data_IF_408284169418
#
_entry.id   IF_408284169418
#
_cell.length_a   1.000
_cell.length_b   1.000
_cell.length_c   1.000
_cell.angle_alpha   90.00
_cell.angle_beta   90.00
_cell.angle_gamma   90.00
#
_symmetry.space_group_name_H-M   'P 1'
#
loop_
_entity.id
_entity.type
_entity.pdbx_description
1 polymer ?
#
# COMPACT_ATOMS: atom_id res chain seq x y z
N UNK A 1 12.41 -12.10 -58.47
CA UNK A 1 11.46 -13.13 -57.45
C UNK A 1 11.40 -12.55 -56.51
N UNK A 2 11.17 -11.70 -55.49
CA UNK A 2 9.52 -12.10 -55.13
C UNK A 2 9.68 -13.06 -53.59
N UNK A 3 9.91 -12.53 -52.02
CA UNK A 3 8.08 -11.85 -51.99
C UNK A 3 8.98 -11.02 -50.39
N UNK A 4 8.64 -9.73 -50.20
CA UNK A 4 8.39 -9.17 -48.89
C UNK A 4 7.12 -9.13 -48.81
N UNK A 5 6.63 -10.03 -48.13
CA UNK A 5 4.94 -9.95 -47.60
C UNK A 5 4.60 -8.93 -47.05
N UNK A 6 3.80 -7.49 -47.82
CA UNK A 6 3.30 -6.68 -46.84
C UNK A 6 2.08 -7.45 -46.11
N UNK A 7 2.44 -7.45 -44.54
CA UNK A 7 1.16 -7.52 -43.98
C UNK A 7 0.71 -5.98 -44.09
N UNK A 8 -0.66 -6.67 -44.15
CA UNK A 8 -1.91 -6.15 -45.15
C UNK A 8 -2.23 -5.10 -43.37
N UNK A 9 -2.21 -4.47 -43.29
CA UNK A 9 -2.68 -3.32 -42.40
C UNK A 9 -4.50 -3.05 -42.45
N UNK A 10 -5.19 -3.79 -41.88
CA UNK A 10 -6.85 -3.89 -41.95
C UNK A 10 -6.99 -2.59 -41.39
N UNK A 11 -7.27 -2.04 -41.74
CA UNK A 11 -7.94 -0.67 -41.08
C UNK A 11 -9.72 -1.30 -41.23
N UNK A 12 -10.09 -0.94 -40.41
CA UNK A 12 -11.48 -1.16 -39.40
C UNK A 12 -12.54 -0.82 -40.49
N UNK A 13 -13.16 -0.67 -41.99
CA UNK A 13 -14.27 -0.32 -42.59
C UNK A 13 -15.52 0.08 -41.64
N UNK A 14 -15.89 0.98 -41.73
CA UNK A 14 -17.33 1.01 -41.09
C UNK A 14 -18.99 0.41 -41.29
N UNK A 15 -18.29 -0.63 -42.94
CA UNK A 15 -19.24 -1.56 -43.53
C UNK A 15 -18.94 -2.93 -43.20
N UNK A 16 -18.11 -2.97 -42.07
CA UNK A 16 -17.50 -4.44 -42.02
C UNK A 16 -18.54 -4.84 -40.88
N UNK A 17 -19.49 -5.47 -40.87
CA UNK A 17 -20.32 -6.33 -39.59
C UNK A 17 -19.52 -6.94 -38.86
N UNK A 18 -18.63 -6.83 -38.12
CA UNK A 18 -17.83 -7.21 -37.02
C UNK A 18 -18.18 -8.81 -36.63
N UNK A 19 -18.12 -10.30 -36.93
CA UNK A 19 -18.49 -11.91 -36.24
C UNK A 19 -17.77 -11.47 -35.17
N UNK A 20 -18.71 -11.74 -34.10
CA UNK A 20 -17.99 -12.35 -32.68
C UNK A 20 -18.46 -11.72 -31.45
N UNK A 21 -19.17 -10.33 -31.39
CA UNK A 21 -19.13 -9.47 -30.44
C UNK A 21 -20.45 -10.33 -29.17
N UNK A 22 -20.37 -10.14 -28.24
CA UNK A 22 -21.21 -10.47 -27.19
C UNK A 22 -21.93 -9.37 -27.22
N UNK A 23 -23.98 -8.96 -27.30
CA UNK A 23 -24.16 -7.93 -26.98
C UNK A 23 -24.56 -7.64 -25.41
N UNK A 24 -24.23 -6.29 -25.21
CA UNK A 24 -24.17 -5.90 -23.92
C UNK A 24 -25.51 -6.09 -23.33
N UNK A 25 -25.42 -6.90 -22.19
CA UNK A 25 -26.20 -7.28 -21.29
C UNK A 25 -27.39 -6.44 -20.80
N UNK A 26 -28.40 -6.39 -20.87
CA UNK A 26 -29.14 -5.24 -20.03
C UNK A 26 -29.20 -5.29 -18.69
N UNK A 27 -28.93 -4.16 -18.03
CA UNK A 27 -28.22 -3.61 -16.85
C UNK A 27 -27.34 -3.56 -16.35
N UNK A 28 -26.12 -3.63 -17.61
CA UNK A 28 -24.46 -3.78 -17.69
C UNK A 28 -23.86 -2.62 -17.82
N UNK A 29 -23.24 -1.78 -17.41
CA UNK A 29 -22.57 -0.74 -17.36
C UNK A 29 -21.08 -0.91 -18.33
N UNK A 30 -20.97 -0.78 -18.97
CA UNK A 30 -19.98 -0.42 -20.03
C UNK A 30 -19.16 0.38 -20.23
N UNK A 31 -17.84 0.24 -20.10
CA UNK A 31 -16.56 1.05 -19.74
C UNK A 31 -15.89 0.69 -21.04
N UNK A 32 -14.95 1.51 -21.69
CA UNK A 32 -14.38 1.53 -22.35
C UNK A 32 -13.21 3.03 -21.59
N UNK A 33 -11.93 2.32 -21.27
CA UNK A 33 -10.80 3.24 -20.79
C UNK A 33 -9.50 3.19 -21.73
N UNK A 34 -9.29 4.60 -21.85
CA UNK A 34 -7.82 4.96 -22.50
C UNK A 34 -6.56 5.04 -21.17
N UNK A 35 -5.93 4.02 -21.15
CA UNK A 35 -4.29 4.20 -20.26
C UNK A 35 -3.48 4.75 -21.11
N UNK A 36 -2.66 5.96 -20.30
CA UNK A 36 -1.16 6.67 -20.68
C UNK A 36 -0.23 6.05 -19.84
N UNK A 37 0.97 4.85 -20.69
CA UNK A 37 1.48 4.43 -19.60
C UNK A 37 2.67 5.31 -20.03
N UNK A 38 2.71 6.21 -20.46
CA UNK A 38 4.02 7.17 -20.48
C UNK A 38 4.25 8.53 -19.52
N UNK A 39 4.32 8.37 -18.17
CA UNK A 39 4.00 9.65 -17.57
C UNK A 39 4.60 10.66 -18.07
N UNK A 40 6.02 10.49 -18.81
CA UNK A 40 6.71 11.89 -19.51
C UNK A 40 5.73 12.58 -19.98
N UNK A 41 4.95 12.42 -20.46
CA UNK A 41 3.63 13.52 -21.31
C UNK A 41 3.17 14.06 -20.50
N UNK A 42 2.57 13.86 -19.64
CA UNK A 42 1.96 14.68 -18.85
C UNK A 42 2.59 15.24 -18.04
N UNK A 43 3.84 15.07 -17.60
CA UNK A 43 5.03 15.75 -16.89
C UNK A 43 5.54 17.36 -18.37
N UNK A 44 5.76 16.89 -19.60
CA UNK A 44 6.10 17.87 -20.17
C UNK A 44 5.48 18.91 -20.35
N UNK A 45 3.90 18.22 -20.58
CA UNK A 45 2.81 19.16 -21.39
C UNK A 45 3.03 20.22 -19.87
N UNK A 46 2.60 19.75 -18.83
CA UNK A 46 2.47 20.65 -17.32
C UNK A 46 3.33 21.08 -17.31
N UNK A 47 4.56 21.08 -17.41
CA UNK A 47 5.47 21.90 -17.17
C UNK A 47 6.32 22.94 -17.95
N UNK A 48 5.28 22.92 -19.05
CA UNK A 48 6.40 23.22 -20.54
C UNK A 48 6.52 24.80 -20.70
N UNK A 49 5.84 25.48 -19.63
CA UNK A 49 5.93 27.31 -19.33
C UNK A 49 6.82 27.41 -18.45
N UNK A 50 7.15 26.55 -17.91
CA UNK A 50 7.99 27.13 -16.19
C UNK A 50 9.76 27.20 -17.03
N UNK A 51 9.95 28.12 -16.44
CA UNK A 51 11.13 28.43 -16.12
C UNK A 51 12.16 27.47 -15.58
N UNK A 52 11.68 26.97 -14.43
CA UNK A 52 13.01 25.86 -13.49
C UNK A 52 11.45 25.06 -13.11
N UNK A 53 11.90 23.91 -12.98
CA UNK A 53 11.08 22.68 -12.13
C UNK A 53 11.83 22.51 -10.82
N UNK A 54 11.85 22.58 -9.91
CA UNK A 54 12.35 22.23 -8.60
C UNK A 54 11.65 20.92 -7.77
N UNK A 55 12.16 19.53 -7.54
CA UNK A 55 12.01 18.54 -7.54
C UNK A 55 12.36 18.11 -5.56
N UNK A 56 11.54 18.28 -4.92
CA UNK A 56 11.58 18.02 -3.64
C UNK A 56 10.88 16.80 -3.08
N UNK A 57 11.83 15.93 -2.25
CA UNK A 57 11.45 14.83 -1.38
C UNK A 57 12.11 14.04 -0.50
N UNK A 58 11.43 13.59 0.71
CA UNK A 58 12.51 12.76 1.99
C UNK A 58 12.94 11.43 1.22
N UNK A 59 11.99 11.00 -0.01
CA UNK A 59 11.89 9.15 0.43
C UNK A 59 11.96 9.18 -1.05
N UNK A 60 12.37 9.73 -2.65
CA UNK A 60 12.44 9.28 -3.47
C UNK A 60 14.16 8.93 -3.91
N UNK A 61 14.44 8.84 -2.67
CA UNK A 61 16.14 7.87 -3.34
C UNK A 61 16.17 6.44 -3.76
N UNK A 62 16.73 5.89 -4.29
CA UNK A 62 17.22 6.01 -5.71
C UNK A 62 16.41 7.11 -6.90
N UNK A 63 17.17 8.29 -7.22
CA UNK A 63 16.19 9.01 -8.48
C UNK A 63 16.23 8.81 -9.90
N UNK A 64 17.26 7.27 -10.11
CA UNK A 64 17.33 7.01 -10.89
C UNK A 64 15.95 6.69 -11.62
N UNK A 65 14.96 5.68 -11.41
CA UNK A 65 13.63 5.39 -11.87
C UNK A 65 13.15 6.72 -11.87
N UNK A 66 13.00 7.41 -11.27
CA UNK A 66 11.85 8.64 -11.46
C UNK A 66 12.64 9.57 -12.58
N UNK A 67 13.53 9.46 -12.68
CA UNK A 67 14.38 10.62 -13.86
C UNK A 67 13.84 9.76 -14.67
N UNK A 68 13.50 8.62 -15.17
CA UNK A 68 13.76 7.62 -16.52
C UNK A 68 12.04 7.54 -16.75
N UNK A 69 11.33 7.43 -15.83
CA UNK A 69 9.03 7.54 -15.98
C UNK A 69 9.40 8.97 -16.27
N UNK A 70 10.02 10.30 -16.02
CA UNK A 70 9.82 11.59 -16.49
C UNK A 70 10.09 12.11 -17.76
N UNK A 71 10.90 11.28 -18.39
CA UNK A 71 11.70 11.68 -19.83
C UNK A 71 12.66 12.67 -19.44
N UNK A 72 13.13 13.47 -18.17
CA UNK A 72 13.20 14.36 -18.27
C UNK A 72 15.03 14.03 -17.58
N UNK A 73 16.08 15.05 -17.90
CA UNK A 73 17.49 14.78 -17.05
C UNK A 73 17.41 16.00 -16.09
N UNK A 74 17.63 15.97 -14.87
CA UNK A 74 18.05 16.75 -13.57
C UNK A 74 19.20 17.44 -13.46
N UNK A 75 19.62 18.49 -14.25
CA UNK A 75 20.79 18.83 -14.52
C UNK A 75 21.21 19.38 -12.52
N UNK A 76 20.67 19.18 -11.91
CA UNK A 76 21.20 19.50 -9.99
C UNK A 76 20.97 18.72 -9.14
N UNK A 77 21.42 17.90 -8.93
CA UNK A 77 20.91 16.28 -7.86
C UNK A 77 21.60 16.88 -6.74
N UNK A 78 21.16 16.86 -5.47
CA UNK A 78 21.19 16.58 -4.12
C UNK A 78 20.51 15.78 -3.25
N UNK A 79 21.55 14.56 -2.79
CA UNK A 79 20.81 13.96 -2.01
C UNK A 79 21.27 14.24 -0.56
N UNK A 80 20.08 14.42 0.76
CA UNK A 80 20.51 14.77 1.57
C UNK A 80 20.92 13.55 2.46
N UNK A 81 22.07 13.94 3.03
CA UNK A 81 22.50 12.49 4.34
C UNK A 81 21.36 12.40 5.57
N UNK A 82 20.84 10.99 5.57
CA UNK A 82 20.54 10.77 7.04
C UNK A 82 20.74 11.91 8.62
N UNK A 83 20.14 12.93 8.29
CA UNK A 83 19.78 14.06 9.89
C UNK A 83 19.50 13.38 11.13
N UNK A 84 19.04 11.78 11.04
CA UNK A 84 18.75 11.09 12.25
C UNK A 84 19.70 10.25 12.87
N UNK A 85 20.41 10.30 14.02
CA UNK A 85 21.06 9.68 14.53
C UNK A 85 20.68 8.00 13.71
N UNK A 86 21.63 7.17 14.52
CA UNK A 86 21.28 5.86 13.87
C UNK A 86 20.87 5.01 15.25
N UNK A 87 20.99 5.89 16.41
CA UNK A 87 20.43 5.33 17.41
C UNK A 87 18.87 5.73 18.04
N UNK A 88 18.49 6.52 17.10
CA UNK A 88 17.32 7.09 16.69
C UNK A 88 15.95 6.07 15.79
N UNK A 89 16.60 5.34 15.05
CA UNK A 89 16.11 4.74 13.99
C UNK A 89 16.50 2.95 14.03
N UNK A 90 16.07 1.99 14.35
CA UNK A 90 16.15 0.27 13.83
C UNK A 90 15.38 -0.20 12.98
N UNK A 91 15.99 -0.72 12.04
CA UNK A 91 15.26 -1.09 10.77
C UNK A 91 15.68 -2.43 10.77
N UNK A 92 14.83 -3.62 10.84
CA UNK A 92 14.95 -4.98 10.31
C UNK A 92 14.22 -5.55 9.62
N UNK A 93 14.27 -6.85 9.14
CA UNK A 93 13.73 -7.85 8.15
C UNK A 93 13.49 -9.22 8.86
N UNK A 94 12.08 -9.11 9.27
CA UNK A 94 11.97 -10.59 10.27
C UNK A 94 11.48 -11.43 8.87
N UNK A 95 12.30 -12.21 9.00
CA UNK A 95 12.33 -13.74 7.00
C UNK A 95 11.38 -14.83 8.00
N UNK A 96 11.38 -15.16 9.36
CA UNK A 96 10.70 -16.20 9.86
C UNK A 96 9.76 -15.48 11.15
N UNK A 97 8.65 -16.56 11.38
CA UNK A 97 7.74 -16.33 12.09
C UNK A 97 8.13 -16.83 13.84
N UNK A 98 7.49 -16.49 14.60
CA UNK A 98 7.66 -17.23 15.78
C UNK A 98 7.86 -18.50 15.67
N UNK A 99 6.80 -19.43 15.26
CA UNK A 99 6.64 -20.81 15.29
C UNK A 99 8.18 -21.32 14.43
N UNK A 100 8.86 -20.29 13.95
CA UNK A 100 10.04 -20.66 12.68
C UNK A 100 9.43 -21.06 11.50
N UNK A 101 8.32 -20.55 10.47
CA UNK A 101 7.80 -20.55 9.46
C UNK A 101 8.31 -19.47 8.66
N UNK A 102 8.51 -19.26 7.27
CA UNK A 102 9.06 -18.69 6.53
C UNK A 102 7.68 -17.41 6.33
N UNK A 103 7.91 -15.99 6.37
CA UNK A 103 7.26 -15.14 6.39
C UNK A 103 7.22 -15.10 4.39
N UNK A 104 6.05 -15.54 4.05
CA UNK A 104 6.42 -15.30 2.46
C UNK A 104 4.57 -15.18 2.41
N UNK A 105 4.72 -13.44 1.86
CA UNK A 105 2.79 -13.02 1.74
C UNK A 105 2.74 -12.89 0.27
N UNK A 106 2.86 -14.18 -0.48
CA UNK A 106 2.37 -14.28 -2.00
C UNK A 106 0.92 -14.54 -2.03
N UNK A 107 0.11 -13.80 -3.45
CA UNK A 107 -1.10 -14.42 -3.14
C UNK A 107 -1.62 -15.97 -3.22
N UNK A 108 -0.39 -16.62 -3.66
CA UNK A 108 -0.80 -18.06 -3.49
C UNK A 108 -0.61 -19.08 -2.18
N UNK A 109 -0.08 -18.24 -1.63
CA UNK A 109 0.38 -18.71 -0.10
C UNK A 109 -0.44 -18.28 0.96
N UNK A 110 -0.99 -16.57 0.61
CA UNK A 110 -2.01 -15.71 1.57
C UNK A 110 -3.04 -16.87 1.80
N UNK A 111 -3.75 -17.29 0.38
CA UNK A 111 -5.01 -18.25 0.22
C UNK A 111 -5.14 -19.85 0.58
N UNK A 112 -3.59 -19.90 0.67
CA UNK A 112 -3.79 -21.64 0.35
C UNK A 112 -3.68 -22.11 1.89
N UNK A 113 -3.39 -21.64 2.81
CA UNK A 113 -3.34 -22.01 4.14
C UNK A 113 -3.00 -20.49 4.98
N UNK A 114 -3.52 -20.88 6.31
CA UNK A 114 -3.34 -19.80 7.80
C UNK A 114 -1.56 -19.65 8.37
N UNK A 115 -1.07 -19.95 7.53
CA UNK A 115 0.39 -20.27 8.55
C UNK A 115 1.44 -19.32 8.56
N UNK A 116 0.65 -18.18 7.20
CA UNK A 116 1.23 -17.15 7.25
C UNK A 116 0.40 -15.95 8.26
N UNK A 117 -0.74 -16.31 8.06
CA UNK A 117 -1.97 -15.42 8.81
C UNK A 117 -1.61 -15.59 10.03
N UNK A 118 -1.29 -16.84 10.47
CA UNK A 118 -1.09 -17.20 12.07
C UNK A 118 0.53 -16.31 12.36
N UNK A 119 1.52 -16.64 11.90
CA UNK A 119 2.71 -15.75 11.56
C UNK A 119 2.72 -14.39 11.91
N UNK A 120 2.30 -14.16 11.56
CA UNK A 120 1.68 -12.89 11.12
C UNK A 120 0.73 -11.93 12.84
N UNK A 121 0.20 -12.86 12.73
CA UNK A 121 -0.55 -12.51 13.93
C UNK A 121 -0.20 -12.65 15.29
N UNK A 122 0.97 -13.71 15.57
CA UNK A 122 1.66 -13.95 16.76
C UNK A 122 2.98 -12.84 16.71
N UNK A 123 3.68 -12.66 15.84
CA UNK A 123 4.25 -11.26 15.50
C UNK A 123 3.65 -10.05 16.23
N UNK A 124 2.13 -9.67 15.42
CA UNK A 124 1.64 -8.36 16.12
C UNK A 124 1.45 -8.73 17.76
N UNK A 125 1.25 -9.39 18.34
CA UNK A 125 1.03 -9.71 19.70
C UNK A 125 1.59 -9.30 20.45
N UNK A 126 3.05 -10.12 19.69
CA UNK A 126 4.55 -9.77 20.36
C UNK A 126 5.05 -8.83 20.57
N UNK A 127 4.53 -7.85 18.98
CA UNK A 127 5.15 -6.39 18.86
C UNK A 127 4.05 -5.29 20.02
N UNK A 128 2.80 -5.62 19.86
CA UNK A 128 1.98 -4.54 20.65
C UNK A 128 2.22 -5.06 22.63
N UNK A 129 2.59 -5.94 23.08
CA UNK A 129 2.88 -6.24 24.00
C UNK A 129 4.45 -5.66 24.41
N UNK A 130 5.29 -5.27 23.72
CA UNK A 130 6.60 -5.35 23.96
C UNK A 130 6.80 -3.27 23.65
N UNK A 131 6.28 -3.13 22.80
CA UNK A 131 6.29 -1.71 22.26
C UNK A 131 5.26 -0.79 22.92
N UNK A 132 5.87 0.42 23.69
CA UNK A 132 4.54 1.48 24.42
C UNK A 132 4.20 2.47 23.12
N UNK A 133 3.09 2.78 23.66
CA UNK A 133 2.55 3.91 22.58
C UNK A 133 1.84 3.38 21.43
N UNK A 134 2.28 3.95 20.21
CA UNK A 134 1.84 3.31 18.98
C UNK A 134 2.51 2.67 18.11
N UNK A 135 1.68 1.83 17.96
CA UNK A 135 2.35 0.68 16.54
C UNK A 135 1.38 1.18 15.13
N UNK A 136 1.93 1.29 14.23
CA UNK A 136 1.10 1.60 12.58
C UNK A 136 2.10 0.15 11.86
N UNK A 137 0.67 -0.45 11.25
CA UNK A 137 1.23 -1.62 10.65
C UNK A 137 -0.09 -1.48 9.35
N UNK A 138 0.94 -1.96 8.13
CA UNK A 138 0.33 -1.58 7.17
C UNK A 138 0.40 -3.05 6.35
N UNK A 139 -0.57 -3.50 5.74
CA UNK A 139 -0.89 -4.75 4.84
C UNK A 139 -0.92 -4.41 3.40
N UNK A 140 -0.84 -5.17 2.44
CA UNK A 140 -0.69 -5.08 1.26
C UNK A 140 -1.94 -4.87 0.73
N UNK A 141 -2.97 -5.55 1.04
CA UNK A 141 -4.78 -5.00 0.83
C UNK A 141 -5.88 -5.09 1.84
N UNK A 142 -6.75 -4.48 1.73
CA UNK A 142 -7.68 -4.87 2.55
C UNK A 142 -8.34 -6.06 2.96
N UNK A 143 -8.41 -7.40 2.31
CA UNK A 143 -8.25 -8.20 1.78
C UNK A 143 -7.67 -9.18 3.20
N UNK A 144 -6.07 -8.98 2.78
CA UNK A 144 -5.25 -9.52 3.97
C UNK A 144 -5.31 -8.97 5.39
N UNK A 145 -5.84 -7.83 5.47
CA UNK A 145 -5.87 -7.04 6.67
C UNK A 145 -7.38 -7.57 7.25
N UNK A 146 -8.20 -7.92 6.39
CA UNK A 146 -9.56 -8.21 7.31
C UNK A 146 -9.35 -10.02 7.77
N UNK A 147 -8.72 -10.75 6.94
CA UNK A 147 -8.49 -11.99 6.89
C UNK A 147 -7.05 -12.06 8.66
N UNK A 148 -6.20 -11.15 8.23
CA UNK A 148 -5.60 -11.26 9.91
C UNK A 148 -6.30 -10.80 11.00
N UNK A 149 -7.48 -9.85 10.56
CA UNK A 149 -8.06 -9.58 11.84
C UNK A 149 -9.21 -10.19 11.95
N UNK A 150 -10.03 -11.25 11.05
CA UNK A 150 -10.41 -12.02 11.81
C UNK A 150 -10.46 -13.56 12.70
N UNK A 151 -8.76 -14.22 11.82
CA UNK A 151 -8.17 -14.77 12.65
C UNK A 151 -8.04 -14.73 14.15
N UNK A 152 -7.17 -12.93 14.56
CA UNK A 152 -6.71 -13.00 15.63
C UNK A 152 -8.23 -12.80 16.47
N UNK A 153 -9.41 -12.23 16.25
CA UNK A 153 -11.02 -12.65 16.95
C UNK A 153 -10.87 -13.51 17.05
N UNK A 154 -11.02 -14.14 16.19
CA UNK A 154 -11.45 -16.03 16.23
C UNK A 154 -10.34 -16.69 17.29
N UNK A 155 -9.11 -16.72 17.11
CA UNK A 155 -7.92 -17.32 18.06
C UNK A 155 -7.83 -16.73 19.44
N UNK A 156 -8.83 -15.42 19.33
CA UNK A 156 -9.08 -14.75 20.69
C UNK A 156 -7.10 -14.00 21.20
N UNK A 157 -6.57 -14.03 19.79
CA UNK A 157 -4.92 -13.39 20.07
C UNK A 157 -5.21 -11.77 19.76
N UNK A 158 -6.50 -11.10 19.65
CA UNK A 158 -6.84 -9.73 18.92
C UNK A 158 -7.54 -9.39 20.46
N UNK A 159 -8.44 -10.02 21.62
CA UNK A 159 -8.35 -9.80 22.41
C UNK A 159 -6.72 -9.23 23.72
N UNK A 160 -5.77 -10.22 23.66
CA UNK A 160 -5.17 -10.40 23.84
C UNK A 160 -3.68 -8.89 23.88
N UNK A 161 -4.07 -8.68 22.18
CA UNK A 161 -3.74 -7.07 22.09
C UNK A 161 -4.60 -6.20 22.69
N UNK A 162 -5.91 -6.58 22.33
CA UNK A 162 -7.14 -5.07 23.37
C UNK A 162 -6.68 -5.07 24.89
N UNK A 163 -6.48 -6.16 25.29
CA UNK A 163 -5.88 -5.77 27.03
C UNK A 163 -4.36 -4.67 27.04
N UNK A 164 -3.60 -4.33 25.81
CA UNK A 164 -2.47 -3.75 26.07
C UNK A 164 -2.47 -2.11 25.49
N UNK A 165 -3.61 -2.05 23.85
CA UNK A 165 -3.34 -1.45 23.03
C UNK A 165 -4.80 -1.10 22.60
N UNK A 166 -5.05 0.20 22.47
CA UNK A 166 -6.32 0.51 21.61
C UNK A 166 -6.41 -0.15 20.16
N UNK A 167 -6.90 -1.17 19.66
CA UNK A 167 -6.98 -1.65 18.28
C UNK A 167 -7.97 -0.73 17.05
N UNK A 168 -7.28 0.09 16.34
CA UNK A 168 -8.50 0.59 15.28
C UNK A 168 -8.15 0.23 13.94
N UNK A 169 -8.46 0.18 12.72
CA UNK A 169 -8.52 -0.20 11.35
C UNK A 169 -8.58 1.07 10.70
N UNK A 170 -7.81 0.93 9.52
CA UNK A 170 -8.35 2.04 8.89
C UNK A 170 -9.59 1.77 7.66
N UNK A 171 -10.43 3.17 8.02
CA UNK A 171 -11.73 2.77 7.87
C UNK A 171 -12.18 3.03 6.05
N UNK A 172 -12.64 2.13 5.46
CA UNK A 172 -12.77 2.41 4.19
C UNK A 172 -13.91 4.00 3.56
N UNK A 173 -14.27 4.34 4.26
CA UNK A 173 -14.73 5.60 3.81
C UNK A 173 -13.25 6.83 4.18
N UNK A 174 -12.66 7.73 3.10
CA UNK A 174 -11.86 8.69 3.82
C UNK A 174 -12.44 9.73 4.56
N UNK A 175 -13.74 10.07 4.93
CA UNK A 175 -14.60 10.72 5.82
C UNK A 175 -14.54 10.38 6.90
N UNK A 176 -13.96 8.73 7.38
CA UNK A 176 -13.82 8.41 8.58
C UNK A 176 -12.49 8.90 9.35
N UNK A 177 -11.62 8.78 8.18
CA UNK A 177 -10.10 8.58 8.48
C UNK A 177 -9.99 9.54 10.04
N UNK A 178 -9.94 10.91 9.55
CA UNK A 178 -9.60 12.16 10.82
C UNK A 178 -9.72 11.61 12.21
N UNK A 179 -11.32 10.89 12.31
CA UNK A 179 -11.85 10.45 13.87
C UNK A 179 -10.78 8.90 14.10
N UNK A 180 -10.42 8.11 13.33
CA UNK A 180 -9.47 6.99 13.96
C UNK A 180 -8.03 7.49 13.90
N UNK A 181 -7.73 8.72 13.23
CA UNK A 181 -6.37 9.24 13.87
C UNK A 181 -6.45 10.02 14.86
N UNK A 182 -7.11 10.84 15.09
CA UNK A 182 -7.83 11.48 16.75
C UNK A 182 -7.40 10.16 17.33
N UNK A 183 -7.97 9.17 17.41
CA UNK A 183 -8.66 8.02 18.60
C UNK A 183 -7.11 7.40 18.74
N UNK A 184 -6.35 7.02 18.10
CA UNK A 184 -5.03 6.75 17.61
C UNK A 184 -3.96 7.79 18.28
N UNK A 185 -4.01 9.08 18.37
CA UNK A 185 -3.36 10.03 18.99
C UNK A 185 -3.74 10.44 20.11
N UNK A 186 -4.91 10.57 20.12
CA UNK A 186 -5.31 10.47 21.95
C UNK A 186 -5.12 8.64 22.52
N UNK A 187 -4.97 8.05 22.20
CA UNK A 187 -4.47 6.76 22.96
C UNK A 187 -3.28 6.46 23.40
N UNK A 188 -2.33 7.09 21.75
CA UNK A 188 -0.93 7.24 22.62
C UNK A 188 -0.47 8.21 23.75
N UNK A 189 -1.29 9.33 24.18
CA UNK A 189 -0.88 10.51 24.85
C UNK A 189 -1.55 9.91 26.20
N UNK A 190 -2.91 9.47 25.93
CA UNK A 190 -3.70 9.25 27.03
C UNK A 190 -3.72 8.15 27.52
N UNK A 191 -3.20 7.15 27.52
CA UNK A 191 -3.19 5.55 27.45
C UNK A 191 -4.52 5.15 28.29
N UNK A 192 -4.22 5.68 29.44
CA UNK A 192 -4.87 5.19 30.61
C UNK A 192 -5.87 5.75 30.45
N UNK A 193 -6.77 6.91 30.14
CA UNK A 193 -8.15 6.79 29.53
C UNK A 193 -8.84 5.75 29.09
N UNK A 194 -8.03 5.46 27.76
CA UNK A 194 -8.60 3.66 27.90
C UNK A 194 -9.02 2.41 28.64
N UNK A 195 -7.87 2.17 29.24
CA UNK A 195 -7.90 1.58 30.68
C UNK A 195 -6.56 1.35 31.42
N UNK A 196 -6.89 0.63 32.74
CA UNK A 196 -5.84 0.58 33.42
C UNK A 196 -4.38 -0.13 32.71
N UNK A 197 -4.00 -0.71 31.87
CA UNK A 197 -3.32 -1.96 31.35
C UNK A 197 -2.98 -1.00 29.80
N UNK A 198 -3.08 0.08 29.55
CA UNK A 198 -3.49 0.02 27.97
C UNK A 198 -1.53 1.03 28.08
N UNK A 199 -1.38 0.81 26.61
CA UNK A 199 0.26 1.09 26.78
C UNK A 199 0.27 1.90 25.43
N UNK A 200 -1.23 2.51 24.74
CA UNK A 200 -1.51 2.96 23.41
C UNK A 200 -2.02 2.59 22.39
N UNK A 201 -2.13 2.77 21.09
CA UNK A 201 -2.58 2.33 19.93
C UNK A 201 -2.11 1.07 19.07
N UNK A 202 -2.76 0.21 18.37
CA UNK A 202 -2.43 -0.02 17.11
C UNK A 202 -3.77 0.39 15.99
N UNK A 203 -2.80 0.58 15.15
CA UNK A 203 -3.43 1.21 13.97
C UNK A 203 -2.94 -0.08 12.82
N UNK A 204 -4.34 -0.55 12.36
CA UNK A 204 -3.86 -1.47 10.91
C UNK A 204 -4.63 -0.81 9.59
N UNK A 205 -3.89 -0.41 8.88
CA UNK A 205 -3.68 0.44 7.43
C UNK A 205 -3.38 -0.43 6.55
N UNK A 206 -3.67 0.09 5.41
CA UNK A 206 -3.46 -0.64 4.50
C UNK A 206 -2.49 0.14 2.92
N UNK A 207 -1.26 -0.66 2.85
CA UNK A 207 -0.19 0.37 1.69
C UNK A 207 -0.86 1.28 0.28
N UNK A 208 -0.89 2.34 0.11
CA UNK A 208 -1.45 3.18 -0.92
C UNK A 208 -3.26 3.03 -0.45
N UNK A 209 -3.62 3.10 0.63
CA UNK A 209 -4.55 3.21 1.41
C UNK A 209 -4.58 4.52 1.53
N UNK A 210 -5.31 5.36 2.63
CA UNK A 210 -5.43 7.07 2.93
C UNK A 210 -4.65 7.30 3.86
N UNK A 211 -3.65 6.33 4.55
CA UNK A 211 -2.68 6.31 5.71
C UNK A 211 -1.89 7.23 4.85
N UNK A 212 -1.16 7.95 4.73
CA UNK A 212 0.41 8.10 3.96
C UNK A 212 0.89 8.86 5.15
N UNK A 213 2.04 8.10 5.45
CA UNK A 213 3.46 8.89 6.99
C UNK A 213 3.65 10.13 5.63
#
# INVERSE_FOLDING_TARGET
MSSYEKEKEVWLDSKTRLKGYREVKYGYRVAISFWCMRPSLAYIDAFKGCRSVILASGTLSPTDTFRTELGTTFQQEMEGNQIIPDEQIFAAVIPSGPSGEKLCGTYRIINRDDRFIREISLILSHVCKIIPKGVLCFFSSYRVLDQIYEYMETTGILRQIQNVKLVLKEPRRSSLMNTVMMQYERAIVNSLDIGPQCTGALLMAVFRGKVVI
#
